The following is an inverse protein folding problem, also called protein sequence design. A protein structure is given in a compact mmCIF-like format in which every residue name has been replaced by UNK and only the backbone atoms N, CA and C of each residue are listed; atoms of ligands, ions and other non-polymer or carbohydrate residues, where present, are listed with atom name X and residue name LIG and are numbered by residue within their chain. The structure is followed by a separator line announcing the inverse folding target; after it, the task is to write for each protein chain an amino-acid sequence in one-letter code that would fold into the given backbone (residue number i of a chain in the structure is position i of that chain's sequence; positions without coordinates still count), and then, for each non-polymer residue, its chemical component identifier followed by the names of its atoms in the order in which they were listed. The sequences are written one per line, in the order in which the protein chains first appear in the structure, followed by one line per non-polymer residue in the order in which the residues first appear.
data_IF_814591596455
#
_entry.id   IF_814591596455
#
_cell.length_a   1.000
_cell.length_b   1.000
_cell.length_c   1.000
_cell.angle_alpha   90.00
_cell.angle_beta   90.00
_cell.angle_gamma   90.00
#
_symmetry.space_group_name_H-M   'P 1'
#
loop_
_entity.id
_entity.type
_entity.pdbx_description
1 polymer ?
#
# COMPACT_ATOMS: atom_id res chain seq x y z
N UNK A 1 -1.97 -15.29 11.10
CA UNK A 1 -1.47 -14.19 10.54
C UNK A 1 -0.99 -14.15 9.43
N UNK A 2 -0.92 -13.56 7.88
CA UNK A 2 -0.49 -13.55 6.85
C UNK A 2 0.16 -12.45 6.88
N UNK A 3 1.58 -12.70 6.33
CA UNK A 3 2.54 -12.33 5.70
C UNK A 3 2.76 -12.29 4.58
N UNK A 4 2.55 -11.34 3.31
CA UNK A 4 2.49 -11.23 2.22
C UNK A 4 4.29 -10.37 2.05
N UNK A 5 4.79 -10.72 0.77
CA UNK A 5 6.24 -9.92 0.08
C UNK A 5 5.97 -9.07 -1.04
N UNK A 6 6.12 -8.63 -1.48
CA UNK A 6 6.38 -7.33 -2.89
C UNK A 6 6.91 -8.70 -4.07
N UNK A 7 6.71 -10.22 -3.99
CA UNK A 7 6.89 -10.80 -5.19
C UNK A 7 5.26 -10.88 -6.12
N UNK A 8 4.32 -10.29 -5.26
CA UNK A 8 3.10 -10.10 -6.39
C UNK A 8 3.53 -9.17 -7.52
N UNK A 9 4.30 -8.40 -7.42
CA UNK A 9 5.01 -7.09 -8.30
C UNK A 9 4.91 -8.15 -9.62
N UNK A 10 5.34 -9.38 -9.75
CA UNK A 10 5.36 -10.39 -11.07
C UNK A 10 3.75 -10.15 -11.74
N UNK A 11 2.94 -10.03 -10.88
CA UNK A 11 1.25 -10.12 -11.54
C UNK A 11 1.10 -8.85 -12.46
N UNK A 12 0.61 -8.91 -13.53
CA UNK A 12 -0.18 -7.64 -13.95
C UNK A 12 -1.51 -7.28 -13.21
N UNK A 13 -1.73 -5.61 -13.55
CA UNK A 13 -2.12 -4.72 -12.50
C UNK A 13 -3.85 -5.39 -12.41
N UNK A 14 -4.25 -5.80 -13.26
CA UNK A 14 -5.80 -6.32 -13.09
C UNK A 14 -5.77 -7.88 -12.19
N UNK A 15 -4.54 -8.91 -12.66
CA UNK A 15 -4.58 -10.03 -11.72
C UNK A 15 -4.46 -9.67 -10.34
N UNK A 16 -3.31 -8.81 -10.04
CA UNK A 16 -3.66 -8.12 -8.33
C UNK A 16 -4.12 -7.77 -8.04
N UNK A 17 -4.99 -6.99 -8.43
CA UNK A 17 -6.50 -6.06 -7.92
C UNK A 17 -7.15 -7.22 -7.96
N UNK A 18 -7.43 -8.30 -8.48
CA UNK A 18 -8.56 -9.28 -8.26
C UNK A 18 -7.86 -10.75 -7.08
N UNK A 19 -6.65 -10.47 -7.44
CA UNK A 19 -6.28 -11.42 -5.84
C UNK A 19 -6.16 -10.56 -4.68
N UNK A 20 -6.14 -9.33 -4.62
CA UNK A 20 -6.33 -8.69 -3.39
C UNK A 20 -7.81 -8.75 -2.77
N UNK A 21 -8.86 -8.69 -3.77
CA UNK A 21 -10.02 -8.48 -3.49
C UNK A 21 -10.37 -9.72 -3.37
N UNK A 22 -10.11 -11.04 -3.74
CA UNK A 22 -10.09 -12.26 -3.21
C UNK A 22 -9.58 -12.75 -1.92
N UNK A 23 -8.02 -11.78 -1.35
CA UNK A 23 -7.74 -12.54 -0.21
C UNK A 23 -8.31 -11.62 0.83
N UNK A 24 -9.10 -10.34 0.85
CA UNK A 24 -9.55 -9.91 1.36
C UNK A 24 -10.77 -9.90 2.40
N UNK A 25 -11.44 -11.29 1.38
CA UNK A 25 -12.37 -11.96 2.03
C UNK A 25 -12.05 -12.89 2.64
N UNK A 26 -11.21 -13.80 2.55
CA UNK A 26 -10.16 -14.83 3.41
C UNK A 26 -9.39 -14.46 5.16
N UNK A 27 -9.03 -13.37 4.33
CA UNK A 27 -8.03 -12.49 5.16
C UNK A 27 -8.93 -11.75 7.08
N UNK A 28 -9.84 -11.48 6.80
CA UNK A 28 -10.97 -10.65 7.19
C UNK A 28 -10.91 -11.05 8.78
N UNK A 29 -10.67 -12.01 9.61
CA UNK A 29 -10.91 -12.62 10.66
C UNK A 29 -8.62 -12.65 11.17
N UNK A 30 -7.89 -12.03 10.35
CA UNK A 30 -6.72 -12.23 10.62
C UNK A 30 -5.66 -11.15 9.90
N UNK A 31 -4.48 -11.08 11.07
CA UNK A 31 -3.64 -9.78 11.07
C UNK A 31 -3.22 -10.28 9.84
N UNK A 32 -2.91 -8.97 8.69
CA UNK A 32 -2.80 -9.52 7.05
C UNK A 32 -1.20 -8.23 7.24
N UNK A 33 0.27 -8.72 6.58
CA UNK A 33 1.13 -7.81 6.26
C UNK A 33 1.81 -7.87 4.94
N UNK A 34 1.48 -6.57 4.70
CA UNK A 34 2.38 -6.58 3.14
C UNK A 34 3.12 -5.48 3.30
N UNK A 35 4.55 -6.16 2.34
CA UNK A 35 5.39 -5.33 2.23
C UNK A 35 5.54 -5.17 0.84
N UNK A 36 4.94 -3.46 0.15
CA UNK A 36 5.11 -3.43 -1.41
C UNK A 36 5.74 -2.19 -1.38
N UNK A 37 6.10 -1.95 -3.29
CA UNK A 37 6.84 -0.64 -3.12
C UNK A 37 5.83 0.09 -4.45
N UNK A 38 4.37 -0.77 -4.36
CA UNK A 38 3.28 0.06 -5.52
C UNK A 38 2.58 0.89 -4.63
N UNK A 39 1.83 2.22 -4.59
CA UNK A 39 0.87 2.47 -4.21
C UNK A 39 -0.63 2.15 -4.10
N UNK A 40 -0.88 1.62 -5.45
CA UNK A 40 -2.13 1.30 -5.85
C UNK A 40 -2.47 -0.14 -4.53
N UNK A 41 -1.31 -0.76 -4.33
CA UNK A 41 -1.41 -2.22 -3.82
C UNK A 41 -1.56 -1.84 -1.77
N UNK A 42 -0.99 -0.70 -1.57
CA UNK A 42 -1.45 -0.32 -0.07
C UNK A 42 -2.91 0.48 0.09
N UNK A 43 -2.54 1.62 -0.81
CA UNK A 43 -3.70 2.61 -0.96
C UNK A 43 -5.35 2.01 0.20
N UNK A 44 -5.69 0.98 0.07
CA UNK A 44 -7.02 0.46 0.95
C UNK A 44 -6.19 0.15 2.19
N UNK A 45 -5.16 -0.02 2.82
CA UNK A 45 -4.48 -0.33 3.95
C UNK A 45 -5.12 0.04 5.25
N UNK A 46 -5.43 -0.75 6.16
CA UNK A 46 -6.07 0.58 7.57
C UNK A 46 -5.29 1.39 8.16
N UNK A 47 -3.79 0.77 8.18
CA UNK A 47 -2.45 1.33 8.38
C UNK A 47 -1.24 1.09 7.61
N UNK A 48 -0.68 1.82 7.22
CA UNK A 48 0.34 1.66 6.65
C UNK A 48 1.73 2.27 7.14
N UNK A 49 3.11 1.86 7.02
CA UNK A 49 4.25 2.22 7.95
C UNK A 49 5.17 2.58 6.50
N UNK A 50 5.37 3.81 6.66
CA UNK A 50 6.79 4.08 5.61
C UNK A 50 7.98 4.38 6.49
N UNK A 51 8.76 3.42 5.30
CA UNK A 51 10.14 3.45 5.96
C UNK A 51 11.06 3.85 5.19
N UNK A 52 12.23 4.28 5.67
CA UNK A 52 13.09 4.82 5.32
C UNK A 52 14.44 4.10 6.15
N UNK A 53 15.63 3.99 5.47
CA UNK A 53 16.38 3.85 6.18
C UNK A 53 17.03 2.45 7.70
N UNK A 54 15.48 1.96 7.33
CA UNK A 54 15.06 0.54 7.88
C UNK A 54 14.62 1.27 9.46
N UNK A 55 14.18 2.78 9.12
CA UNK A 55 13.47 3.88 10.15
C UNK A 55 12.22 3.62 9.90
N UNK A 56 11.13 3.27 10.57
CA UNK A 56 9.53 4.07 10.89
C UNK A 56 9.40 5.40 10.84
N UNK A 57 9.25 6.33 9.66
CA UNK A 57 9.48 7.41 9.50
C UNK A 57 7.83 8.03 9.51
N UNK A 58 6.99 7.78 8.74
CA UNK A 58 5.98 7.85 8.99
C UNK A 58 4.63 7.04 9.42
N UNK A 59 3.34 6.93 9.88
CA UNK A 59 2.50 5.78 10.07
C UNK A 59 1.07 6.27 9.81
N UNK A 60 0.03 6.06 9.37
CA UNK A 60 -1.23 6.25 9.04
C UNK A 60 -2.13 5.37 7.73
N UNK A 61 -3.04 6.22 7.56
CA UNK A 61 -3.93 5.70 6.15
C UNK A 61 -3.19 6.53 5.22
N UNK A 62 -3.58 6.03 4.14
CA UNK A 62 -3.25 6.75 2.92
C UNK A 62 -3.45 8.40 2.76
N UNK A 63 -4.96 8.56 3.12
CA UNK A 63 -5.46 10.21 2.77
C UNK A 63 -4.30 10.67 3.87
N UNK A 64 -4.03 10.47 5.50
CA UNK A 64 -3.23 10.95 6.41
C UNK A 64 -2.12 10.81 5.63
N UNK A 65 -1.29 9.95 4.94
CA UNK A 65 0.34 9.61 4.52
C UNK A 65 0.37 11.20 3.38
N UNK A 66 -0.57 10.93 2.63
CA UNK A 66 -0.09 11.71 1.40
C UNK A 66 -0.06 13.33 1.77
N UNK A 67 -0.72 13.76 2.45
CA UNK A 67 -0.65 15.05 3.13
C UNK A 67 0.27 15.06 3.65
N UNK A 68 0.79 14.52 4.79
CA UNK A 68 1.25 14.27 5.77
C UNK A 68 2.76 14.14 5.65
N UNK A 69 2.97 12.79 5.05
CA UNK A 69 4.54 12.67 5.24
C UNK A 69 5.12 12.95 2.97
N UNK A 70 5.76 13.52 2.92
CA UNK A 70 6.40 14.07 1.88
C UNK A 70 7.30 12.68 1.22
N UNK A 71 8.61 12.24 1.56
CA UNK A 71 8.66 10.69 1.15
C UNK A 71 7.01 10.17 0.31
N UNK A 72 6.33 9.87 1.40
CA UNK A 72 5.24 8.80 0.64
C UNK A 72 4.43 9.58 -0.20
N UNK A 73 3.91 10.82 -0.01
CA UNK A 73 3.23 11.67 -1.49
C UNK A 73 4.35 11.72 -2.47
N UNK A 74 5.94 11.34 -2.43
CA UNK A 74 6.59 11.91 -3.56
C UNK A 74 6.52 10.23 -4.52
N UNK A 75 6.41 9.12 -3.61
CA UNK A 75 6.53 8.13 -4.35
C UNK A 75 4.79 7.42 -5.02
N UNK A 76 4.18 8.31 -4.34
CA UNK A 76 2.45 8.06 -4.90
C UNK A 76 2.45 9.17 -6.17
N UNK A 77 3.18 10.30 -6.16
CA UNK A 77 3.68 11.19 -7.30
C UNK A 77 4.08 10.19 -8.66
N UNK A 78 4.93 10.03 -8.11
CA UNK A 78 5.95 9.18 -9.06
C UNK A 78 4.61 7.92 -10.01
N UNK A 79 3.99 7.25 -9.14
CA UNK A 79 2.71 5.99 -9.76
C UNK A 79 1.45 6.60 -10.08
N UNK A 80 1.32 7.54 -9.53
CA UNK A 80 -0.57 7.60 -10.10
C UNK A 80 -0.75 9.24 -10.08
N UNK A 81 -1.54 9.60 -10.74
CA UNK A 81 -1.62 10.92 -10.93
C UNK A 81 -2.70 11.67 -9.49
N UNK A 82 -2.48 13.52 -9.65
CA UNK A 82 -3.00 13.59 -8.36
C UNK A 82 -4.68 13.59 -8.19
N UNK A 83 -5.24 12.98 -9.21
CA UNK A 83 -6.51 12.74 -9.36
C UNK A 83 -6.67 11.61 -8.68
N UNK A 84 -6.42 10.57 -8.80
CA UNK A 84 -6.30 9.01 -8.57
C UNK A 84 -5.65 8.99 -6.90
N UNK A 85 -5.19 10.12 -6.56
CA UNK A 85 -4.60 10.31 -4.91
C UNK A 85 -5.57 11.05 -4.05
N UNK A 86 -6.74 12.12 -5.10
CA UNK A 86 -7.47 12.29 -4.40
C UNK A 86 -6.72 13.35 -3.83
N UNK A 87 -5.86 13.96 -4.26
CA UNK A 87 -5.32 15.91 -4.19
C UNK A 87 -5.89 16.44 -5.08
#
# INVERSE_FOLDING_TARGET
MLIFDDSFSALDFRTDKNLRVALKKITKESATIIVAQRIGTIMDADNILVLEEGRIIAQGKHDYLVHNCKLYRDIALSQMSEEELGL
#
